data_IF_458739697246
#
_entry.id   IF_458739697246
#
_cell.length_a   1.000
_cell.length_b   1.000
_cell.length_c   1.000
_cell.angle_alpha   90.00
_cell.angle_beta   90.00
_cell.angle_gamma   90.00
#
_symmetry.space_group_name_H-M   'P 1'
#
loop_
_entity.id
_entity.type
_entity.pdbx_description
1 polymer ?
#
# COMPACT_ATOMS: atom_id res chain seq x y z
N UNK A 1 12.87 -11.84 6.08
CA UNK A 1 12.82 -10.04 6.82
C UNK A 1 11.60 -10.57 7.44
N UNK A 2 11.65 -10.40 8.55
CA UNK A 2 10.52 -10.79 9.60
C UNK A 2 9.41 -10.14 9.99
N UNK A 3 10.02 -8.50 9.84
CA UNK A 3 9.07 -7.58 10.08
C UNK A 3 9.11 -6.23 9.12
N UNK A 4 7.98 -6.01 8.42
CA UNK A 4 7.97 -4.70 7.63
C UNK A 4 7.08 -3.84 7.81
N UNK A 5 7.48 -2.43 7.68
CA UNK A 5 6.95 -1.31 7.69
C UNK A 5 7.15 -0.69 6.33
N UNK A 6 5.73 -0.67 5.49
CA UNK A 6 5.65 0.00 4.25
C UNK A 6 5.07 1.12 4.20
N UNK A 7 6.11 2.56 4.26
CA UNK A 7 5.11 3.33 4.39
C UNK A 7 5.88 4.40 3.28
N UNK A 8 5.20 4.82 2.41
CA UNK A 8 5.74 5.79 1.63
C UNK A 8 6.91 5.32 0.59
N UNK A 9 6.74 3.76 0.43
CA UNK A 9 7.95 2.80 -0.47
C UNK A 9 6.57 2.60 -1.56
N UNK A 10 5.80 1.21 -1.44
CA UNK A 10 5.04 1.00 -2.39
C UNK A 10 4.21 2.66 -3.05
N UNK A 11 3.49 3.12 -2.23
CA UNK A 11 2.80 4.10 -2.90
C UNK A 11 3.57 5.04 -4.06
N UNK A 12 5.42 4.85 -3.36
CA UNK A 12 6.42 5.96 -4.34
C UNK A 12 6.84 5.31 -5.87
N UNK A 13 6.00 3.99 -5.68
CA UNK A 13 6.40 3.22 -6.80
C UNK A 13 5.69 3.52 -8.07
N UNK A 14 5.91 3.90 -9.04
CA UNK A 14 5.79 3.73 -10.25
C UNK A 14 4.70 2.68 -11.17
N UNK A 15 3.30 2.86 -11.15
CA UNK A 15 1.96 1.91 -11.28
C UNK A 15 2.57 0.99 -11.63
N UNK A 16 3.26 1.33 -13.24
CA UNK A 16 4.05 -0.45 -13.79
C UNK A 16 5.00 -1.53 -13.04
N UNK A 17 5.56 -0.74 -12.36
CA UNK A 17 6.15 -1.17 -12.08
C UNK A 17 5.79 -1.81 -10.34
N UNK A 18 4.97 -1.40 -10.06
CA UNK A 18 4.17 -2.22 -8.82
C UNK A 18 4.14 -3.69 -8.56
N UNK A 19 3.68 -4.10 -9.42
CA UNK A 19 3.83 -5.78 -9.54
C UNK A 19 5.16 -6.50 -9.68
N UNK A 20 5.90 -5.95 -10.20
CA UNK A 20 8.14 -6.41 -9.77
C UNK A 20 8.01 -5.77 -8.10
N UNK A 21 7.71 -4.76 -7.84
CA UNK A 21 7.93 -4.55 -5.91
C UNK A 21 7.23 -5.81 -5.44
N UNK A 22 6.11 -5.95 -5.08
CA UNK A 22 5.28 -6.74 -4.49
C UNK A 22 5.95 -8.05 -4.77
N UNK A 23 6.27 -8.50 -6.02
CA UNK A 23 7.19 -9.96 -6.09
C UNK A 23 8.17 -9.97 -5.33
N UNK A 24 9.25 -8.51 -5.69
CA UNK A 24 10.67 -8.89 -4.91
C UNK A 24 10.07 -8.57 -3.79
N UNK A 25 9.59 -7.96 -2.93
CA UNK A 25 9.01 -8.08 -1.41
C UNK A 25 8.66 -9.18 -0.77
N UNK A 26 7.40 -9.99 -1.85
CA UNK A 26 7.61 -11.19 -0.87
C UNK A 26 8.91 -12.27 -0.91
N UNK A 27 9.49 -12.14 -2.13
CA UNK A 27 10.71 -13.20 -2.52
C UNK A 27 11.57 -12.79 -0.77
N UNK A 28 11.87 -11.70 -0.22
CA UNK A 28 12.20 -10.86 0.90
C UNK A 28 11.82 -11.36 2.15
N UNK A 29 10.41 -11.69 2.15
CA UNK A 29 9.79 -12.24 3.65
C UNK A 29 10.22 -13.20 4.13
N UNK A 30 10.89 -13.88 4.85
CA UNK A 30 10.45 -14.93 6.02
C UNK A 30 9.18 -15.59 6.08
N UNK A 31 9.43 -16.77 6.42
CA UNK A 31 7.98 -17.49 6.88
C UNK A 31 7.79 -16.60 8.41
N UNK A 32 6.20 -16.64 8.69
CA UNK A 32 5.89 -16.56 9.47
C UNK A 32 5.88 -14.68 9.65
N UNK A 33 5.98 -13.61 8.34
CA UNK A 33 6.37 -12.67 8.54
C UNK A 33 4.77 -12.11 8.91
N UNK A 34 5.66 -10.45 9.50
CA UNK A 34 4.52 -9.35 9.50
C UNK A 34 4.62 -8.12 8.67
N UNK A 35 3.71 -8.12 7.62
CA UNK A 35 4.20 -6.81 7.24
C UNK A 35 3.04 -5.68 7.39
N UNK A 36 3.05 -4.38 7.69
CA UNK A 36 2.37 -3.48 7.87
C UNK A 36 3.03 -2.09 6.33
N UNK A 37 1.10 -2.72 5.89
CA UNK A 37 1.36 -1.51 4.83
C UNK A 37 0.72 -0.37 4.95
N UNK A 38 1.30 0.72 4.59
CA UNK A 38 -0.08 1.99 4.75
C UNK A 38 -0.10 2.67 3.05
N UNK A 39 -1.19 3.00 2.89
CA UNK A 39 -1.41 3.31 1.56
C UNK A 39 -2.55 4.52 1.88
N UNK A 40 -2.70 5.30 0.78
CA UNK A 40 -3.66 6.15 0.83
C UNK A 40 -4.71 6.20 -0.74
N UNK A 41 -6.15 7.23 -0.19
CA UNK A 41 -7.12 7.26 -1.33
C UNK A 41 -7.71 8.53 -1.22
N UNK A 42 -7.60 9.00 -2.36
CA UNK A 42 -8.02 10.58 -2.79
C UNK A 42 -8.29 11.10 -4.04
N UNK A 43 -8.89 11.73 -4.02
CA UNK A 43 -9.05 12.49 -5.81
C UNK A 43 -7.83 12.52 -6.69
N UNK A 44 -7.31 11.31 -7.28
CA UNK A 44 -6.49 11.63 -8.56
C UNK A 44 -6.21 12.58 -9.51
N UNK A 45 -7.78 13.03 -10.04
CA UNK A 45 -7.83 14.30 -10.70
C UNK A 45 -7.12 15.58 -10.24
N UNK A 46 -6.79 15.79 -8.72
CA UNK A 46 -5.88 16.81 -8.12
C UNK A 46 -4.82 16.42 -8.08
N UNK A 47 -4.16 15.61 -8.63
CA UNK A 47 -2.66 15.57 -8.05
C UNK A 47 -2.27 14.03 -8.55
N UNK A 48 -0.98 14.50 -9.30
CA UNK A 48 -0.60 13.51 -10.17
C UNK A 48 0.68 12.93 -9.50
N UNK A 49 1.18 13.51 -8.44
CA UNK A 49 2.54 12.87 -7.65
C UNK A 49 2.81 11.90 -7.12
N UNK A 50 3.58 11.72 -5.79
CA UNK A 50 3.53 10.76 -4.77
C UNK A 50 3.58 11.16 -3.48
N UNK A 51 2.79 10.26 -2.63
CA UNK A 51 2.39 9.12 -3.30
C UNK A 51 1.06 8.93 -4.40
N UNK A 52 1.14 7.95 -4.51
CA UNK A 52 -0.36 7.84 -5.76
C UNK A 52 -1.09 7.28 -4.62
N UNK A 53 -2.83 7.54 -5.69
CA UNK A 53 -3.65 7.09 -5.25
C UNK A 53 -3.32 5.48 -5.06
N UNK A 54 -4.59 4.79 -3.79
CA UNK A 54 -4.21 3.11 -3.48
C UNK A 54 -5.70 2.96 -3.66
N UNK A 55 -6.73 2.67 -3.87
CA UNK A 55 -8.05 2.34 -3.59
C UNK A 55 -7.93 0.90 -3.53
N UNK A 56 -8.70 -0.07 -2.41
CA UNK A 56 -8.78 -1.04 -2.04
C UNK A 56 -8.65 -2.22 -2.74
N UNK A 57 -9.66 -2.02 -4.06
CA UNK A 57 -9.41 -2.91 -5.41
C UNK A 57 -8.15 -2.91 -5.91
N UNK A 58 -6.90 -1.52 -5.85
CA UNK A 58 -6.31 -1.86 -6.57
C UNK A 58 -5.11 -2.39 -5.37
N UNK A 59 -4.72 -2.11 -4.48
CA UNK A 59 -4.33 -3.11 -3.09
C UNK A 59 -4.80 -4.73 -2.71
N UNK A 60 -5.92 -5.03 -3.26
CA UNK A 60 -6.44 -6.33 -3.63
C UNK A 60 -5.92 -7.31 -4.75
N UNK A 61 -5.77 -6.54 -6.06
CA UNK A 61 -5.20 -6.95 -6.98
C UNK A 61 -3.75 -7.02 -7.00
N UNK A 62 -3.21 -5.80 -6.56
CA UNK A 62 -1.74 -6.37 -6.61
C UNK A 62 -1.15 -7.53 -5.95
N UNK A 63 -1.74 -7.68 -4.21
CA UNK A 63 -1.50 -8.94 -3.77
C UNK A 63 -2.64 -10.00 -4.25
N UNK A 64 -3.01 -10.49 -5.04
CA UNK A 64 -3.86 -11.24 -5.79
C UNK A 64 -2.85 -12.46 -6.15
N UNK A 65 -2.71 -13.53 -5.82
CA UNK A 65 -1.99 -14.73 -6.22
C UNK A 65 -0.56 -14.59 -5.27
N UNK A 66 -0.56 -13.44 -4.19
CA UNK A 66 0.92 -14.00 -3.81
C UNK A 66 1.07 -14.86 -2.49
N UNK A 67 -0.22 -15.53 -2.45
CA UNK A 67 0.28 -16.02 -0.94
C UNK A 67 0.41 -15.47 0.31
N UNK A 68 -0.45 -14.04 0.03
CA UNK A 68 -0.64 -13.46 1.21
C UNK A 68 -1.94 -12.54 1.80
N UNK A 69 -2.39 -12.52 3.03
CA UNK A 69 -3.32 -12.40 3.12
C UNK A 69 -3.36 -10.96 3.74
N UNK A 70 -4.32 -10.08 3.50
CA UNK A 70 -4.48 -8.74 3.93
C UNK A 70 -6.08 -8.76 4.63
N UNK A 71 -5.39 -7.80 5.52
CA UNK A 71 -6.70 -7.40 6.57
C UNK A 71 -6.51 -5.95 6.65
N UNK A 72 -7.18 -5.59 6.76
CA UNK A 72 -7.47 -3.95 6.81
C UNK A 72 -7.36 -3.61 8.66
N UNK A 73 -6.79 -2.56 8.83
CA UNK A 73 -6.32 -2.50 10.65
C UNK A 73 -7.09 -0.94 10.81
N UNK A 74 -6.71 0.03 10.50
CA UNK A 74 -7.39 1.04 10.71
C UNK A 74 -7.49 2.55 9.20
N UNK A 75 -8.23 3.58 9.79
CA UNK A 75 -8.10 4.63 8.31
C UNK A 75 -8.13 5.57 9.15
N UNK A 76 -8.21 6.54 8.64
CA UNK A 76 -7.46 7.86 9.55
C UNK A 76 -7.83 8.99 8.35
N UNK A 77 -8.66 9.85 8.44
CA UNK A 77 -9.49 10.75 7.58
C UNK A 77 -10.86 10.49 6.97
N UNK A 78 -11.42 11.51 6.15
CA UNK A 78 -10.35 12.13 4.86
C UNK A 78 -10.28 13.40 5.84
N UNK A 79 -8.61 14.02 5.34
CA UNK A 79 -8.84 15.42 5.81
C UNK A 79 -7.57 15.89 4.78
N UNK A 80 -7.43 17.79 5.09
CA UNK A 80 -6.44 17.73 3.97
C UNK A 80 -5.02 17.18 4.25
N UNK A 81 -4.37 17.09 3.20
CA UNK A 81 -2.77 16.81 2.98
C UNK A 81 -2.20 17.62 2.32
N UNK A 82 -0.59 17.22 2.28
CA UNK A 82 0.13 18.23 1.77
C UNK A 82 -0.09 18.29 0.14
N UNK A 83 -0.67 17.41 -0.32
CA UNK A 83 -0.72 16.78 -2.07
C UNK A 83 -2.72 16.45 -2.42
N UNK A 84 -3.53 16.95 -1.52
CA UNK A 84 -4.65 16.48 -1.84
C UNK A 84 -5.63 17.33 -0.72
N UNK A 85 -6.64 17.62 -0.92
CA UNK A 85 -7.45 18.26 0.27
C UNK A 85 -8.55 17.19 0.88
N UNK A 86 -8.62 16.16 0.46
CA UNK A 86 -9.00 14.97 1.19
C UNK A 86 -8.52 13.93 0.71
N UNK A 87 -7.71 13.02 1.97
CA UNK A 87 -7.31 12.13 1.37
C UNK A 87 -7.29 11.24 2.86
N UNK A 88 -7.38 9.83 2.69
CA UNK A 88 -7.74 9.08 3.72
C UNK A 88 -6.62 8.01 3.29
N UNK A 89 -5.65 7.44 4.68
CA UNK A 89 -5.05 7.05 4.80
C UNK A 89 -5.56 5.74 4.99
N UNK A 90 -5.02 4.61 5.19
CA UNK A 90 -5.15 3.22 5.54
C UNK A 90 -4.52 2.39 5.96
N UNK A 91 -4.26 1.79 6.98
CA UNK A 91 -2.90 0.45 7.37
C UNK A 91 -3.69 -1.01 7.22
N UNK A 92 -2.68 -1.84 6.71
CA UNK A 92 -3.17 -2.48 6.45
C UNK A 92 -1.94 -3.45 6.53
N UNK A 93 -2.35 -4.98 7.29
CA UNK A 93 -2.01 -6.07 8.00
C UNK A 93 -1.27 -7.42 6.82
N UNK A 94 -0.03 -7.63 6.58
CA UNK A 94 -0.39 -8.73 5.46
C UNK A 94 0.69 -9.27 6.20
N UNK A 95 0.05 -10.85 5.77
CA UNK A 95 0.56 -12.09 6.76
C UNK A 95 0.63 -13.56 5.47
N UNK A 96 1.21 -14.44 5.80
CA UNK A 96 1.05 -15.93 4.89
C UNK A 96 -0.46 -16.08 4.90
#
# INVERSE_FOLDING_TARGET
MDIVWDRGALSSIDVELRERYVTLMKSLLSPNFSYALWTIVYDDSTYEGFPKNMPEAVVRELFAGKGMKLRFIDSEGPRPRSYTEAGTVHVWHLTE
#
